data_IF_295424620305
#
_entry.id   IF_295424620305
#
_cell.length_a   1.000
_cell.length_b   1.000
_cell.length_c   1.000
_cell.angle_alpha   90.00
_cell.angle_beta   90.00
_cell.angle_gamma   90.00
#
_symmetry.space_group_name_H-M   'P 1'
#
loop_
_entity.id
_entity.type
_entity.pdbx_description
1 polymer ?
#
# COMPACT_ATOMS: atom_id res chain seq x y z
N UNK A 1 8.71 1.98 -9.07
CA UNK A 1 8.38 3.68 -9.53
C UNK A 1 8.66 4.29 -8.38
N UNK A 2 8.66 5.40 -8.79
CA UNK A 2 9.38 6.85 -8.10
C UNK A 2 7.86 7.48 -7.29
N UNK A 3 8.38 8.83 -6.10
CA UNK A 3 7.52 9.40 -5.64
C UNK A 3 6.35 9.68 -6.71
N UNK A 4 6.81 10.63 -7.75
CA UNK A 4 5.99 11.03 -8.31
C UNK A 4 4.85 10.30 -9.14
N UNK A 5 5.43 9.14 -9.69
CA UNK A 5 4.24 7.99 -10.15
C UNK A 5 3.62 7.70 -9.42
N UNK A 6 4.18 7.15 -8.09
CA UNK A 6 2.81 6.88 -6.58
C UNK A 6 2.28 7.63 -6.47
N UNK A 7 2.49 9.24 -6.36
CA UNK A 7 1.29 10.04 -6.14
C UNK A 7 0.44 10.30 -7.09
N UNK A 8 0.94 10.39 -8.35
CA UNK A 8 -0.13 9.84 -9.95
C UNK A 8 -0.99 9.15 -9.41
N UNK A 9 -0.54 7.81 -9.37
CA UNK A 9 -1.42 6.57 -9.41
C UNK A 9 -2.41 6.46 -7.84
N UNK A 10 -1.99 6.49 -6.86
CA UNK A 10 -3.02 7.28 -6.14
C UNK A 10 -4.11 8.68 -5.97
N UNK A 11 -3.39 9.65 -6.82
CA UNK A 11 -4.56 10.72 -7.46
C UNK A 11 -5.42 9.90 -8.48
N UNK A 12 -5.08 9.21 -8.94
CA UNK A 12 -6.08 8.49 -10.27
C UNK A 12 -6.78 7.43 -9.46
N UNK A 13 -6.94 7.68 -7.63
CA UNK A 13 -7.78 6.56 -7.12
C UNK A 13 -7.44 5.13 -7.05
N UNK A 14 -5.64 4.66 -7.51
CA UNK A 14 -4.85 3.77 -7.19
C UNK A 14 -4.29 3.34 -6.06
N UNK A 15 -3.73 2.21 -5.51
CA UNK A 15 -3.22 2.02 -4.12
C UNK A 15 -1.85 1.63 -4.54
N UNK A 16 -0.84 2.00 -3.70
CA UNK A 16 0.38 2.24 -3.92
C UNK A 16 1.62 1.34 -2.61
N UNK A 17 2.49 0.54 -2.83
CA UNK A 17 2.78 -0.35 -1.67
C UNK A 17 4.58 0.62 -1.71
N UNK A 18 5.28 1.19 -0.45
CA UNK A 18 6.29 0.96 -0.46
C UNK A 18 7.78 -0.08 0.07
N UNK A 19 8.05 0.21 -0.95
CA UNK A 19 8.99 -0.98 -1.01
C UNK A 19 10.38 -1.02 0.22
N UNK A 20 10.07 -0.11 0.87
CA UNK A 20 11.16 0.14 2.09
C UNK A 20 10.09 -0.36 3.46
N UNK A 21 8.71 -0.01 3.42
CA UNK A 21 8.44 0.05 4.70
C UNK A 21 7.70 -0.86 4.49
N UNK A 22 7.08 -1.44 3.56
CA UNK A 22 5.88 -2.74 2.51
C UNK A 22 4.67 -2.07 3.74
N UNK A 23 4.32 -1.02 3.62
CA UNK A 23 3.17 -0.15 3.33
C UNK A 23 2.47 0.23 2.68
N UNK A 24 1.36 0.52 2.82
CA UNK A 24 0.37 0.35 1.60
C UNK A 24 -0.52 2.11 1.69
N UNK A 25 -0.29 2.75 0.64
CA UNK A 25 -0.93 4.11 0.48
C UNK A 25 -1.73 4.15 -0.81
N UNK A 26 -2.77 5.19 -0.46
CA UNK A 26 -3.44 5.50 -1.19
C UNK A 26 -4.29 6.97 -0.82
N UNK A 27 -4.79 7.97 -1.83
CA UNK A 27 -5.49 9.24 -1.51
C UNK A 27 -7.01 8.70 -1.48
N UNK A 28 -7.77 9.29 -0.12
CA UNK A 28 -9.01 9.43 -0.34
C UNK A 28 -9.36 10.74 -0.44
N UNK A 29 -10.47 10.66 -1.50
CA UNK A 29 -11.03 11.68 -1.71
C UNK A 29 -11.81 12.72 -1.05
N UNK A 30 -11.97 13.74 -0.76
CA UNK A 30 -12.74 14.40 0.14
C UNK A 30 -13.77 15.53 -0.97
N UNK A 31 -14.39 16.04 -0.26
CA UNK A 31 -14.98 17.71 -1.34
C UNK A 31 -14.21 18.06 -1.10
N UNK A 32 -13.49 18.44 -0.31
CA UNK A 32 -12.69 19.71 -0.48
C UNK A 32 -11.15 19.73 -0.62
N UNK A 33 -10.83 18.09 -1.18
CA UNK A 33 -9.36 18.13 -1.19
C UNK A 33 -9.33 16.57 -1.29
N UNK A 34 -8.12 15.87 -0.84
CA UNK A 34 -7.58 14.61 -1.15
C UNK A 34 -6.75 14.34 0.75
N UNK A 35 -7.11 12.84 1.12
CA UNK A 35 -6.33 12.92 2.58
C UNK A 35 -5.28 11.36 1.94
N UNK A 36 -4.31 11.71 2.73
CA UNK A 36 -3.48 9.99 2.66
C UNK A 36 -3.90 9.39 3.57
N UNK A 37 -4.17 8.08 3.02
CA UNK A 37 -4.31 6.88 3.61
C UNK A 37 -2.97 6.09 3.84
N UNK A 38 -2.80 5.26 4.77
CA UNK A 38 -1.73 4.34 5.18
C UNK A 38 -2.43 3.26 5.59
N UNK A 39 -2.43 1.71 5.34
CA UNK A 39 -3.31 0.88 5.42
C UNK A 39 -4.44 0.98 5.82
N UNK A 40 -5.23 2.24 5.59
CA UNK A 40 -6.29 2.61 5.52
C UNK A 40 -6.87 3.82 6.69
N UNK A 41 -5.95 4.32 7.03
CA UNK A 41 -5.84 4.79 8.58
C UNK A 41 -5.41 6.44 8.13
N UNK A 42 -5.82 7.34 8.27
CA UNK A 42 -5.81 8.74 8.31
C UNK A 42 -3.72 8.94 8.48
N UNK A 43 -3.01 9.36 7.38
CA UNK A 43 -1.41 10.06 8.19
C UNK A 43 -1.47 11.44 7.40
N UNK A 44 -1.03 11.84 7.93
CA UNK A 44 -0.02 13.73 7.23
C UNK A 44 0.95 12.75 5.99
N UNK A 45 0.86 13.61 5.25
CA UNK A 45 2.41 13.75 4.76
C UNK A 45 3.53 13.77 4.99
N UNK A 46 3.71 14.42 5.67
CA UNK A 46 4.88 13.88 6.91
C UNK A 46 5.19 12.79 7.49
N UNK A 47 4.35 11.71 7.26
CA UNK A 47 4.85 10.36 7.57
C UNK A 47 5.22 9.74 6.58
N UNK A 48 5.35 10.00 5.59
CA UNK A 48 6.37 9.62 4.69
C UNK A 48 7.95 9.88 5.16
N UNK A 49 8.76 8.87 5.55
CA UNK A 49 10.01 8.97 6.04
C UNK A 49 10.82 9.62 4.59
N UNK A 50 12.16 9.98 4.78
CA UNK A 50 13.14 10.58 3.55
C UNK A 50 13.20 8.96 3.12
N UNK A 51 13.41 8.22 3.66
CA UNK A 51 14.14 6.83 2.66
C UNK A 51 12.32 6.20 2.23
N UNK A 52 11.16 6.25 2.59
CA UNK A 52 10.70 6.41 1.71
C UNK A 52 10.10 7.55 0.17
N UNK A 53 10.46 8.62 0.83
CA UNK A 53 10.35 9.55 -0.42
C UNK A 53 11.26 9.18 -1.50
N UNK A 54 12.43 8.80 -1.20
CA UNK A 54 13.61 8.31 -1.94
C UNK A 54 13.41 7.02 -2.23
N UNK A 55 12.71 6.14 -2.02
CA UNK A 55 12.06 4.96 -1.82
C UNK A 55 11.59 4.57 -3.63
N UNK A 56 11.45 2.96 -3.64
CA UNK A 56 10.98 2.48 -4.71
C UNK A 56 9.41 2.21 -3.77
N UNK A 57 8.34 2.53 -5.11
CA UNK A 57 6.94 2.09 -4.59
C UNK A 57 6.32 1.19 -5.89
N UNK A 58 5.55 0.19 -5.78
CA UNK A 58 4.76 -0.81 -6.28
C UNK A 58 3.44 -0.49 -6.66
N UNK A 59 2.72 -0.40 -7.37
CA UNK A 59 1.13 -0.47 -7.33
C UNK A 59 0.94 -1.41 -7.37
N UNK A 60 -0.12 -1.65 -6.16
CA UNK A 60 -0.91 -2.84 -5.57
C UNK A 60 -2.25 -2.50 -6.02
N UNK A 61 -3.59 -3.66 -5.85
CA UNK A 61 -4.83 -3.97 -5.69
C UNK A 61 -5.00 -4.13 -4.27
N UNK A 62 -5.90 -3.43 -3.87
CA UNK A 62 -6.44 -3.68 -2.58
C UNK A 62 -7.78 -3.37 -2.64
N UNK A 63 -8.62 -4.88 -1.85
CA UNK A 63 -9.65 -4.60 -1.91
C UNK A 63 -9.93 -4.41 -0.23
N UNK A 64 -10.90 -3.52 -0.41
CA UNK A 64 -11.52 -2.98 0.39
C UNK A 64 -13.22 -3.60 1.11
N UNK A 65 -13.66 -3.79 -0.10
CA UNK A 65 -14.82 -4.90 0.60
C UNK A 65 -15.31 -6.41 0.03
N UNK A 66 -15.86 -6.92 1.08
CA UNK A 66 -16.20 -8.06 0.37
C UNK A 66 -16.68 -8.42 -0.96
N UNK A 67 -17.78 -7.50 -1.35
CA UNK A 67 -18.09 -7.48 -2.84
C UNK A 67 -16.82 -6.86 -3.93
N UNK A 68 -16.51 -6.43 -3.70
CA UNK A 68 -15.02 -6.39 -4.83
C UNK A 68 -14.52 -7.44 -4.98
N UNK A 69 -13.87 -8.04 -3.90
CA UNK A 69 -13.58 -9.91 -3.52
C UNK A 69 -14.60 -10.58 -4.29
N UNK A 70 -15.48 -10.56 -4.44
CA UNK A 70 -16.53 -11.57 -5.08
C UNK A 70 -16.84 -11.01 -6.39
N UNK A 71 -16.07 -9.74 -7.12
CA UNK A 71 -16.15 -9.33 -8.16
C UNK A 71 -15.44 -10.02 -8.99
N UNK A 72 -13.91 -10.51 -8.37
CA UNK A 72 -12.72 -10.84 -9.11
C UNK A 72 -13.12 -12.06 -9.69
N UNK A 73 -12.46 -12.61 -10.42
CA UNK A 73 -12.68 -13.76 -11.17
C UNK A 73 -11.43 -14.63 -10.17
N UNK A 74 -11.40 -16.07 -10.68
CA UNK A 74 -10.78 -17.01 -9.90
C UNK A 74 -9.31 -16.70 -10.03
N UNK A 75 -8.54 -16.86 -10.87
CA UNK A 75 -7.48 -16.14 -11.11
C UNK A 75 -6.70 -15.04 -10.77
N UNK A 76 -8.05 -14.10 -10.48
CA UNK A 76 -7.35 -12.67 -9.75
C UNK A 76 -7.39 -12.76 -8.57
N UNK A 77 -8.44 -13.71 -8.04
CA UNK A 77 -8.04 -13.79 -6.33
C UNK A 77 -7.50 -14.84 -6.06
N UNK A 78 -6.70 -15.95 -7.01
CA UNK A 78 -5.53 -16.89 -6.27
C UNK A 78 -4.50 -16.01 -6.13
N UNK A 79 -4.38 -15.05 -6.83
CA UNK A 79 -2.81 -14.17 -6.93
C UNK A 79 -2.83 -13.33 -5.66
N UNK A 80 -4.12 -12.73 -5.86
CA UNK A 80 -4.19 -11.50 -4.47
C UNK A 80 -3.96 -12.84 -3.16
N UNK A 81 -4.93 -13.31 -3.24
CA UNK A 81 -3.90 -14.56 -2.00
C UNK A 81 -3.11 -14.75 -1.36
N UNK A 82 -1.95 -14.97 -2.81
CA UNK A 82 -0.43 -15.23 -2.34
C UNK A 82 0.27 -14.01 -2.81
N UNK A 83 -0.13 -12.93 -3.11
CA UNK A 83 0.52 -11.56 -2.78
C UNK A 83 0.08 -11.37 -1.32
N UNK A 84 -1.34 -11.31 -1.17
CA UNK A 84 -1.46 -11.02 0.63
C UNK A 84 -0.45 -12.34 1.77
N UNK A 85 -0.30 -13.03 1.26
CA UNK A 85 0.46 -13.70 2.37
C UNK A 85 2.18 -13.51 1.93
N UNK A 86 2.88 -13.46 0.58
CA UNK A 86 3.72 -12.73 0.26
C UNK A 86 3.66 -11.77 1.27
N UNK A 87 3.10 -10.78 1.19
CA UNK A 87 3.07 -9.54 1.93
C UNK A 87 3.18 -9.59 3.46
N UNK A 88 2.21 -10.35 3.96
CA UNK A 88 2.70 -10.41 5.39
C UNK A 88 3.67 -11.05 5.97
N UNK A 89 4.52 -12.42 4.91
CA UNK A 89 5.78 -12.67 5.46
C UNK A 89 6.98 -11.35 5.50
N UNK A 90 7.04 -10.67 4.05
CA UNK A 90 7.98 -9.77 3.86
C UNK A 90 7.50 -8.64 5.16
N UNK A 91 6.17 -7.70 5.59
CA UNK A 91 6.06 -7.51 6.91
C UNK A 91 6.75 -8.00 8.07
N UNK A 92 6.72 -9.26 8.56
CA UNK A 92 6.96 -9.96 9.60
C UNK A 92 8.62 -9.92 9.37
N UNK A 93 9.01 -9.95 8.35
CA UNK A 93 11.00 -10.58 8.31
C UNK A 93 11.08 -8.97 8.10
N UNK A 94 10.81 -7.77 7.77
CA UNK A 94 11.14 -6.51 8.05
C UNK A 94 11.26 -6.00 9.48
N UNK A 95 9.53 -6.41 9.83
CA UNK A 95 9.35 -6.07 12.03
C UNK A 95 10.75 -6.89 12.47
N UNK A 96 10.75 -7.99 12.03
CA UNK A 96 12.11 -8.90 13.29
C UNK A 96 13.05 -8.01 12.67
N UNK A 97 13.47 -7.62 11.65
CA UNK A 97 14.92 -7.26 11.20
C UNK A 97 14.57 -5.76 12.07
N UNK A 98 13.63 -4.77 12.22
CA UNK A 98 13.91 -3.46 12.57
C UNK A 98 13.62 -3.60 14.07
N UNK A 99 13.13 -4.63 14.86
CA UNK A 99 12.42 -4.63 15.88
C UNK A 99 13.60 -5.15 17.02
N UNK A 100 14.11 -5.71 16.15
CA UNK A 100 15.19 -6.84 16.67
C UNK A 100 14.42 -7.86 18.08
N UNK A 101 13.41 -8.22 17.75
CA UNK A 101 12.62 -9.11 18.39
C UNK A 101 13.69 -10.44 18.13
N UNK A 102 14.44 -10.51 19.26
CA UNK A 102 14.99 -12.02 18.92
C UNK A 102 14.16 -12.98 19.94
#
# INVERSE_FOLDING_TARGET
>A
MNIEQALKVMYEGGSVESLVSNTAYNLEKLEDGFRLCAEGLQVDLTYLTKEEIQGEFKEIYILETQEQFNNLNDEERAKLIDKTFEGVNNKRKFDKEIRGIS
#
